data_IF_686689044436
#
_entry.id   IF_686689044436
#
_cell.length_a   1.000
_cell.length_b   1.000
_cell.length_c   1.000
_cell.angle_alpha   90.00
_cell.angle_beta   90.00
_cell.angle_gamma   90.00
#
_symmetry.space_group_name_H-M   'P 1'
#
loop_
_entity.id
_entity.type
_entity.pdbx_description
1 polymer ?
#
# COMPACT_ATOMS: atom_id res chain seq x y z
N UNK A 1 9.48 1.66 -17.59
CA UNK A 1 9.20 0.79 -16.24
C UNK A 1 8.31 -0.28 -16.66
N UNK A 2 8.72 -1.48 -15.24
CA UNK A 2 8.05 -2.55 -16.05
C UNK A 2 6.43 -2.38 -15.56
N UNK A 3 6.18 -1.40 -15.00
CA UNK A 3 4.82 -2.05 -14.84
C UNK A 3 3.87 -1.24 -15.49
N UNK A 4 4.57 0.17 -16.65
CA UNK A 4 4.51 0.89 -17.74
C UNK A 4 3.23 -0.15 -18.47
N UNK A 5 4.08 -1.29 -19.00
CA UNK A 5 3.78 -2.38 -19.61
C UNK A 5 2.89 -2.93 -19.11
N UNK A 6 2.58 -3.43 -18.62
CA UNK A 6 1.26 -3.79 -17.71
C UNK A 6 0.14 -3.11 -17.98
N UNK A 7 0.15 -1.91 -18.02
CA UNK A 7 -0.81 -0.95 -18.11
C UNK A 7 -0.82 -0.55 -19.48
N UNK A 8 -0.07 -1.22 -20.41
CA UNK A 8 -0.02 -1.06 -22.21
C UNK A 8 -0.82 -1.85 -22.47
N UNK A 9 -0.53 -3.54 -21.75
CA UNK A 9 -0.97 -4.66 -22.11
C UNK A 9 -2.81 -4.55 -21.46
N UNK A 10 -3.09 -3.28 -20.99
CA UNK A 10 -4.88 -3.13 -20.52
C UNK A 10 -4.77 -3.77 -19.15
N UNK A 11 -4.05 -3.86 -18.23
CA UNK A 11 -3.94 -4.49 -16.46
C UNK A 11 -4.60 -2.85 -16.03
N UNK A 12 -5.99 -3.25 -15.41
CA UNK A 12 -6.73 -2.43 -14.86
C UNK A 12 -7.38 -3.09 -13.78
N UNK A 13 -6.60 -3.55 -12.37
CA UNK A 13 -7.64 -3.80 -11.71
C UNK A 13 -8.63 -3.25 -11.22
N UNK A 14 -8.90 -2.14 -11.46
CA UNK A 14 -10.33 -1.44 -10.73
C UNK A 14 -11.12 -2.06 -11.66
N UNK A 15 -11.28 -2.60 -12.77
CA UNK A 15 -11.96 -3.05 -13.44
C UNK A 15 -12.13 -4.55 -13.59
N UNK A 16 -11.59 -4.96 -12.89
CA UNK A 16 -11.34 -6.30 -12.63
C UNK A 16 -12.46 -7.33 -12.98
N UNK A 17 -13.08 -8.20 -13.40
CA UNK A 17 -14.05 -9.27 -13.48
C UNK A 17 -14.17 -9.80 -11.98
N UNK A 18 -15.76 -10.06 -11.61
CA UNK A 18 -15.55 -10.34 -10.13
C UNK A 18 -14.97 -11.59 -9.64
N UNK A 19 -14.68 -12.43 -10.14
CA UNK A 19 -13.83 -13.91 -10.03
C UNK A 19 -12.28 -13.34 -9.61
N UNK A 20 -12.40 -12.65 -10.57
CA UNK A 20 -10.56 -11.72 -10.45
C UNK A 20 -10.85 -11.06 -9.29
N UNK A 21 -11.39 -10.04 -8.90
CA UNK A 21 -11.03 -9.60 -7.33
C UNK A 21 -11.40 -10.53 -6.47
N UNK A 22 -12.35 -11.51 -6.06
CA UNK A 22 -12.36 -12.78 -5.36
C UNK A 22 -11.12 -13.08 -5.06
N UNK A 23 -9.91 -13.47 -6.32
CA UNK A 23 -8.91 -14.09 -6.19
C UNK A 23 -8.11 -13.28 -5.64
N UNK A 24 -8.08 -11.78 -6.12
CA UNK A 24 -7.04 -10.43 -5.07
C UNK A 24 -7.56 -10.35 -3.85
N UNK A 25 -8.58 -10.64 -3.31
CA UNK A 25 -9.13 -11.02 -1.77
C UNK A 25 -8.91 -11.44 -1.24
N UNK A 26 -7.75 -12.75 -1.37
CA UNK A 26 -7.21 -13.76 -0.84
C UNK A 26 -5.62 -13.22 -0.16
N UNK A 27 -5.50 -12.15 -1.00
CA UNK A 27 -4.24 -11.24 -0.39
C UNK A 27 -4.67 -10.25 0.85
N UNK A 28 -5.59 -9.50 0.51
CA UNK A 28 -6.44 -8.55 1.40
C UNK A 28 -7.68 -8.44 1.74
N UNK A 29 -8.66 -8.67 0.82
CA UNK A 29 -10.23 -8.65 0.99
C UNK A 29 -10.70 -7.89 1.83
N UNK A 30 -11.16 -7.90 2.67
CA UNK A 30 -12.18 -7.75 3.29
C UNK A 30 -11.79 -7.27 4.79
N UNK A 31 -10.91 -8.44 5.31
CA UNK A 31 -10.05 -7.76 6.60
C UNK A 31 -9.12 -7.32 6.49
N UNK A 32 -8.32 -6.88 5.44
CA UNK A 32 -7.39 -5.45 5.39
C UNK A 32 -8.21 -4.60 5.19
N UNK A 33 -8.97 -4.26 4.96
CA UNK A 33 -10.09 -2.97 4.61
C UNK A 33 -10.86 -2.70 6.17
N UNK A 34 -11.34 -4.00 6.74
CA UNK A 34 -11.85 -3.62 8.12
C UNK A 34 -10.33 -3.11 9.15
N UNK A 35 -9.06 -3.06 8.77
CA UNK A 35 -8.37 -3.37 9.24
C UNK A 35 -7.66 -1.31 9.38
N UNK A 36 -8.24 -0.92 8.17
CA UNK A 36 -7.83 0.43 7.81
C UNK A 36 -8.29 1.23 8.57
N UNK A 37 -9.75 0.81 9.35
CA UNK A 37 -10.76 1.87 10.75
C UNK A 37 -10.82 3.32 9.67
N UNK A 38 -11.19 3.51 8.58
CA UNK A 38 -11.51 4.68 7.89
C UNK A 38 -12.52 5.63 8.75
N UNK A 39 -11.82 6.65 8.40
CA UNK A 39 -13.37 7.50 8.89
C UNK A 39 -13.09 9.10 7.96
N UNK A 40 -13.66 9.91 7.55
CA UNK A 40 -13.95 11.27 7.33
C UNK A 40 -13.46 12.33 7.81
N UNK A 41 -12.34 11.91 9.20
CA UNK A 41 -11.56 12.93 9.55
C UNK A 41 -10.16 12.93 9.31
N UNK A 42 -9.69 11.69 8.65
CA UNK A 42 -8.84 11.02 8.58
C UNK A 42 -7.62 11.34 7.26
N UNK A 43 -6.26 11.64 7.50
CA UNK A 43 -5.47 12.20 6.59
C UNK A 43 -4.89 10.57 6.58
N UNK A 44 -4.76 9.80 4.92
CA UNK A 44 -4.52 8.97 4.71
C UNK A 44 -3.57 8.67 3.77
N UNK A 45 -2.32 8.41 3.86
CA UNK A 45 -1.07 7.11 2.55
C UNK A 45 -1.51 6.22 2.12
N UNK A 46 -1.90 5.61 0.81
CA UNK A 46 -1.39 4.24 0.42
C UNK A 46 0.19 4.55 -0.87
N UNK A 47 1.15 3.69 0.36
CA UNK A 47 2.05 3.55 -0.66
C UNK A 47 1.83 1.93 -1.67
N UNK A 48 2.37 2.41 -2.99
CA UNK A 48 2.07 1.42 -3.94
C UNK A 48 0.69 1.61 -4.45
N UNK A 49 0.20 2.63 -4.62
CA UNK A 49 -1.78 3.05 -4.64
C UNK A 49 -2.08 2.05 -6.68
N UNK A 50 -1.00 1.82 -7.26
CA UNK A 50 -0.98 1.29 -8.51
C UNK A 50 -2.31 1.66 -8.98
N UNK A 51 -2.88 1.29 -9.93
CA UNK A 51 -4.39 2.17 -10.61
C UNK A 51 -5.25 2.29 -9.72
N UNK A 52 -5.03 2.14 -8.14
CA UNK A 52 -6.43 2.24 -7.41
C UNK A 52 -7.22 1.15 -6.84
N UNK A 53 -7.12 0.31 -7.05
CA UNK A 53 -7.47 -0.75 -6.69
C UNK A 53 -8.09 -0.79 -4.97
N UNK A 54 -7.54 -0.73 -4.02
CA UNK A 54 -8.13 -0.28 -3.04
C UNK A 54 -8.43 1.04 -3.13
N UNK A 55 -7.49 2.15 -3.46
CA UNK A 55 -8.23 3.40 -2.94
C UNK A 55 -9.48 3.89 -4.08
N UNK A 56 -9.65 2.98 -4.79
CA UNK A 56 -11.16 3.46 -5.43
C UNK A 56 -12.16 3.30 -4.47
N UNK A 57 -12.20 2.66 -3.09
CA UNK A 57 -13.01 1.97 -2.14
C UNK A 57 -13.05 2.72 -0.93
N UNK A 58 -11.79 3.16 -0.88
CA UNK A 58 -11.73 3.85 0.48
C UNK A 58 -11.53 5.33 0.36
N UNK A 59 -10.84 6.44 -0.76
CA UNK A 59 -10.52 7.28 -0.70
C UNK A 59 -11.37 8.40 -0.75
N UNK A 60 -13.15 7.82 -0.85
CA UNK A 60 -13.94 8.72 -0.52
C UNK A 60 -14.51 9.20 0.79
N UNK A 61 -13.88 8.18 1.27
CA UNK A 61 -14.59 7.63 3.00
C UNK A 61 -13.33 8.52 4.09
N UNK A 62 -12.11 8.99 3.71
CA UNK A 62 -11.19 9.95 4.52
C UNK A 62 -11.75 11.74 3.83
N UNK A 63 -11.01 11.93 5.06
CA UNK A 63 -10.45 13.80 4.92
C UNK A 63 -9.92 14.52 3.54
N UNK A 64 -8.27 13.36 3.74
CA UNK A 64 -7.50 13.56 2.30
C UNK A 64 -6.72 11.88 2.23
N UNK A 65 -6.52 11.80 1.03
CA UNK A 65 -6.67 10.82 0.26
C UNK A 65 -5.04 10.92 -0.45
N UNK A 66 -4.07 10.64 0.01
CA UNK A 66 -2.58 10.44 -1.08
C UNK A 66 -2.28 9.29 -1.47
N UNK A 67 -2.27 8.91 -2.91
CA UNK A 67 -1.59 8.09 -3.05
C UNK A 67 -0.03 7.78 -4.16
N UNK A 68 0.82 7.01 -3.08
CA UNK A 68 2.09 7.32 -4.23
C UNK A 68 2.38 5.95 -4.67
N UNK A 69 2.85 5.84 -6.17
CA UNK A 69 3.57 4.59 -6.62
C UNK A 69 4.99 5.36 -7.57
N UNK A 70 5.51 4.62 -8.33
CA UNK A 70 6.92 5.10 -8.85
C UNK A 70 6.55 5.25 -10.46
N UNK A 71 5.86 4.49 -11.07
CA UNK A 71 4.65 4.48 -12.47
C UNK A 71 4.38 5.44 -12.69
N UNK A 72 4.70 6.02 -13.99
CA UNK A 72 3.71 7.47 -14.25
C UNK A 72 2.49 7.36 -15.19
N UNK A 73 2.44 5.46 -15.39
CA UNK A 73 1.52 5.82 -16.41
C UNK A 73 0.52 4.63 -15.55
N UNK A 74 1.05 4.09 -14.52
CA UNK A 74 -0.06 3.84 -13.26
C UNK A 74 -0.92 4.86 -12.51
N UNK A 75 0.24 5.78 -12.15
CA UNK A 75 -0.13 7.27 -11.61
C UNK A 75 -1.66 7.71 -12.69
N UNK A 76 -1.03 8.20 -13.40
CA UNK A 76 -2.08 8.37 -14.83
C UNK A 76 -3.62 7.90 -14.87
N UNK A 77 -3.26 6.59 -14.87
CA UNK A 77 -4.63 5.63 -14.79
C UNK A 77 -5.64 5.62 -13.43
N UNK A 78 -4.49 5.54 -12.63
CA UNK A 78 -5.29 6.16 -11.04
C UNK A 78 -6.13 7.45 -11.08
N UNK A 79 -5.73 8.44 -11.50
CA UNK A 79 -5.88 9.48 -11.49
C UNK A 79 -7.63 10.24 -12.22
N UNK A 80 -7.43 8.90 -13.12
CA UNK A 80 -8.79 8.73 -14.04
C UNK A 80 -9.82 8.12 -13.48
N UNK A 81 -9.22 7.30 -12.76
CA UNK A 81 -10.15 6.79 -11.80
C UNK A 81 -11.17 7.17 -10.86
N UNK A 82 -9.93 8.56 -10.05
CA UNK A 82 -9.97 8.70 -8.03
C UNK A 82 -10.23 10.06 -8.29
N UNK A 83 -9.59 11.30 -9.69
CA UNK A 83 -9.76 12.35 -9.16
C UNK A 83 -11.78 12.60 -9.58
N UNK A 84 -12.13 13.21 -8.38
CA UNK A 84 -12.74 13.88 -9.22
C UNK A 84 -13.76 15.39 -8.64
N UNK A 85 -12.91 15.60 -8.98
CA UNK A 85 -12.73 17.44 -8.35
C UNK A 85 -12.94 17.99 -7.07
N UNK A 86 -13.38 17.39 -6.21
CA UNK A 86 -13.22 18.06 -4.88
C UNK A 86 -12.36 17.92 -3.84
N UNK A 87 -10.72 17.97 -4.87
CA UNK A 87 -9.88 18.25 -4.12
C UNK A 87 -9.19 17.65 -2.69
N UNK A 88 -9.82 16.47 -2.62
CA UNK A 88 -8.95 15.44 -1.23
C UNK A 88 -8.06 14.24 -1.69
N UNK A 89 -8.32 14.29 -3.39
CA UNK A 89 -7.39 13.07 -3.36
C UNK A 89 -5.59 13.70 -3.91
N UNK A 90 -4.83 13.30 -3.99
CA UNK A 90 -3.65 13.89 -4.00
C UNK A 90 -2.51 12.22 -4.50
N UNK A 91 -2.62 12.08 -5.88
CA UNK A 91 -1.43 11.10 -6.47
C UNK A 91 -0.43 11.74 -6.94
N UNK A 92 0.51 11.21 -6.73
CA UNK A 92 2.03 11.18 -6.29
C UNK A 92 2.92 10.27 -7.60
N UNK A 93 3.79 10.79 -8.65
CA UNK A 93 4.54 9.60 -9.22
C UNK A 93 5.90 9.84 -8.82
N UNK A 94 6.65 9.12 -7.58
CA UNK A 94 7.91 9.11 -7.09
C UNK A 94 8.13 7.39 -6.71
N UNK A 95 9.43 8.08 -5.63
CA UNK A 95 9.91 6.54 -5.31
C UNK A 95 9.36 6.84 -3.97
N UNK A 96 8.38 6.08 -3.15
CA UNK A 96 8.40 6.39 -1.80
C UNK A 96 9.35 6.73 -1.21
N UNK A 97 10.93 6.02 -0.87
CA UNK A 97 11.40 6.52 -0.21
C UNK A 97 12.45 7.95 -0.39
N UNK A 98 12.37 8.54 -1.58
CA UNK A 98 13.30 9.27 -2.20
C UNK A 98 11.97 10.70 -1.66
N UNK A 99 10.93 10.59 -2.06
CA UNK A 99 9.80 11.60 -1.73
C UNK A 99 9.59 12.32 -0.85
N UNK A 100 9.91 13.28 -0.85
CA UNK A 100 9.60 14.48 0.57
C UNK A 100 8.18 14.63 0.88
N UNK A 101 7.51 13.85 2.16
CA UNK A 101 6.22 14.68 2.32
C UNK A 101 6.15 15.91 3.00
N UNK A 102 5.41 16.45 2.88
CA UNK A 102 5.40 17.50 4.30
C UNK A 102 4.28 17.88 5.22
N UNK A 103 3.52 16.57 4.87
CA UNK A 103 2.46 16.26 5.65
C UNK A 103 2.72 14.98 6.45
N UNK A 104 1.96 14.71 7.89
CA UNK A 104 1.62 13.48 8.13
C UNK A 104 0.14 12.79 8.53
N UNK A 105 -0.10 11.73 8.46
CA UNK A 105 -1.11 10.96 8.26
C UNK A 105 -1.19 9.94 9.73
N UNK A 106 -2.89 10.80 9.78
CA UNK A 106 -3.64 9.60 10.71
C UNK A 106 -3.31 7.86 10.45
N UNK A 107 -3.29 7.16 9.01
CA UNK A 107 -3.53 6.02 8.46
C UNK A 107 -2.43 5.77 7.34
N UNK A 108 -0.74 5.20 7.35
CA UNK A 108 -0.79 5.05 6.12
C UNK A 108 -0.75 3.21 5.93
N UNK A 109 -0.90 2.74 4.66
CA UNK A 109 -1.24 1.77 4.28
C UNK A 109 -0.61 1.42 2.99
N UNK A 110 -0.39 -0.17 3.01
CA UNK A 110 0.19 -0.36 1.70
C UNK A 110 -0.15 -2.01 1.73
N UNK A 111 -0.45 -2.64 0.37
CA UNK A 111 -0.85 -3.99 -0.15
C UNK A 111 -0.30 -4.39 -1.41
N UNK A 112 0.78 -5.46 -1.35
CA UNK A 112 1.62 -6.20 -2.39
C UNK A 112 2.58 -5.27 -2.75
N UNK A 113 3.21 -4.56 -2.41
CA UNK A 113 3.55 -3.39 -2.95
C UNK A 113 5.49 -3.63 -1.89
N UNK A 114 5.82 -4.05 -0.59
CA UNK A 114 6.75 -4.03 -0.16
C UNK A 114 7.88 -5.23 -1.24
N UNK A 115 7.45 -5.65 -1.48
CA UNK A 115 8.36 -6.93 -2.01
C UNK A 115 9.11 -6.06 -3.13
N UNK A 116 9.03 -4.85 -3.41
CA UNK A 116 9.50 -4.45 -4.37
C UNK A 116 10.37 -3.27 -4.07
N UNK A 117 10.65 -2.65 -2.47
CA UNK A 117 11.30 -1.74 -1.90
C UNK A 117 12.68 -2.88 -1.27
N UNK A 118 14.01 -2.69 -1.61
CA UNK A 118 14.91 -3.60 -1.03
C UNK A 118 14.86 -3.15 0.67
N UNK A 119 15.07 -2.08 0.82
CA UNK A 119 15.33 -1.35 2.27
C UNK A 119 14.27 -1.34 3.25
N UNK A 120 13.83 -2.20 3.13
CA UNK A 120 12.49 -2.37 4.49
C UNK A 120 12.46 -1.36 5.43
N UNK A 121 13.72 -1.48 6.02
CA UNK A 121 14.18 -1.05 7.86
C UNK A 121 13.70 0.99 7.28
N UNK A 122 14.44 1.33 6.02
CA UNK A 122 14.28 2.60 5.82
C UNK A 122 12.60 2.86 5.43
N UNK A 123 12.06 2.07 4.33
CA UNK A 123 10.77 2.33 4.56
C UNK A 123 9.85 2.46 5.75
N UNK A 124 10.23 1.35 6.55
CA UNK A 124 9.09 1.10 7.83
C UNK A 124 9.34 2.31 9.00
N UNK A 125 10.87 3.00 8.61
CA UNK A 125 11.27 4.10 9.98
C UNK A 125 10.32 5.07 8.76
N UNK A 126 10.62 5.41 7.36
CA UNK A 126 10.00 6.41 7.30
C UNK A 126 8.52 6.27 7.68
N UNK A 127 7.75 5.43 7.29
CA UNK A 127 6.19 4.94 7.68
C UNK A 127 5.92 5.69 9.21
N UNK A 128 6.75 4.96 9.97
CA UNK A 128 6.94 6.07 11.45
C UNK A 128 7.03 7.37 11.39
N UNK A 129 8.06 8.23 10.82
CA UNK A 129 8.01 9.32 10.34
C UNK A 129 7.35 9.91 10.34
N UNK A 130 6.56 9.86 9.00
CA UNK A 130 5.06 10.30 8.74
C UNK A 130 3.80 10.13 8.99
N UNK A 131 3.40 9.21 10.64
CA UNK A 131 2.07 8.94 11.04
C UNK A 131 2.30 9.74 12.12
N UNK A 132 1.35 10.51 12.54
CA UNK A 132 0.98 11.44 13.74
C UNK A 132 0.81 10.38 14.92
N UNK A 133 1.54 10.82 16.29
CA UNK A 133 1.11 10.29 17.40
C UNK A 133 -0.41 9.85 17.48
N UNK A 134 -0.23 8.10 17.90
CA UNK A 134 -1.72 7.34 17.84
C UNK A 134 -1.85 6.91 16.38
N UNK A 135 -1.31 7.26 15.51
CA UNK A 135 -1.57 7.04 13.94
C UNK A 135 -1.07 5.30 13.61
N UNK A 136 -1.95 4.75 12.80
CA UNK A 136 -1.55 3.25 12.25
C UNK A 136 -0.98 2.93 11.02
N UNK A 137 -0.64 2.10 10.70
CA UNK A 137 0.06 1.08 9.70
C UNK A 137 -0.29 -0.44 9.65
N UNK A 138 -0.52 -0.37 8.08
CA UNK A 138 -1.84 -1.71 7.85
C UNK A 138 -0.96 -1.97 6.56
N UNK A 139 -0.14 -3.27 6.84
CA UNK A 139 0.64 -3.58 5.51
C UNK A 139 0.28 -4.68 5.46
N UNK A 140 0.11 -5.37 4.10
CA UNK A 140 -0.07 -6.68 3.53
C UNK A 140 1.17 -7.26 2.86
N UNK A 141 1.56 -8.35 3.33
CA UNK A 141 3.23 -9.17 2.71
C UNK A 141 2.39 -10.72 2.12
N UNK A 142 3.31 -10.73 0.97
CA UNK A 142 2.74 -12.02 0.08
C UNK A 142 3.54 -13.34 1.47
N UNK A 143 2.37 -14.52 1.61
CA UNK A 143 3.07 -16.01 1.73
C UNK A 143 4.22 -16.36 0.98
N UNK A 144 3.82 -16.52 -0.02
CA UNK A 144 4.88 -17.24 -0.78
C UNK A 144 5.95 -16.20 -1.86
N UNK A 145 6.58 -15.80 -1.75
CA UNK A 145 7.89 -14.54 -2.02
C UNK A 145 8.91 -15.80 -2.95
N UNK A 146 8.93 -15.35 -4.17
CA UNK A 146 10.19 -15.86 -4.91
C UNK A 146 10.71 -14.73 -5.07
N UNK A 147 12.22 -14.84 -5.60
CA UNK A 147 12.85 -13.57 -5.86
C UNK A 147 12.92 -12.96 -7.15
N UNK A 148 11.60 -13.28 -7.91
CA UNK A 148 11.27 -12.94 -8.76
C UNK A 148 9.96 -12.80 -9.58
N UNK A 149 9.23 -11.85 -9.71
CA UNK A 149 7.99 -12.05 -10.03
C UNK A 149 8.05 -12.29 -11.90
N UNK A 150 6.86 -13.27 -12.25
CA UNK A 150 7.06 -13.47 -13.36
C UNK A 150 6.01 -12.95 -14.49
N UNK A 151 6.55 -12.09 -15.39
CA UNK A 151 4.92 -11.38 -15.88
C UNK A 151 5.13 -11.87 -17.19
N UNK A 152 5.43 -12.86 -18.03
CA UNK A 152 5.24 -13.44 -19.15
C UNK A 152 6.42 -13.16 -20.03
N UNK A 153 6.37 -12.29 -20.74
CA UNK A 153 7.61 -11.42 -21.49
C UNK A 153 8.95 -11.16 -20.49
N UNK A 154 9.13 -10.82 -19.37
CA UNK A 154 10.22 -10.76 -18.47
C UNK A 154 9.84 -10.50 -17.13
N UNK A 155 11.05 -10.87 -16.66
CA UNK A 155 10.78 -10.92 -15.16
C UNK A 155 11.35 -9.71 -14.15
N UNK A 156 10.56 -9.61 -12.89
CA UNK A 156 10.68 -8.56 -12.12
C UNK A 156 11.45 -9.02 -11.55
N UNK A 157 12.52 -8.32 -10.11
CA UNK A 157 13.27 -8.53 -9.24
C UNK A 157 12.71 -8.19 -7.73
N UNK A 158 12.38 -9.17 -7.46
CA UNK A 158 11.55 -8.63 -5.75
C UNK A 158 12.44 -8.70 -4.88
N UNK A 159 12.04 -8.79 -3.71
CA UNK A 159 12.80 -8.75 -2.10
C UNK A 159 12.10 -9.14 -1.23
N UNK A 160 12.02 -10.72 -0.98
CA UNK A 160 10.66 -11.19 -0.64
C UNK A 160 10.89 -10.41 1.05
N UNK A 161 9.25 -10.94 1.44
CA UNK A 161 9.40 -10.20 3.02
C UNK A 161 9.27 -11.03 4.15
N UNK A 162 10.24 -11.55 4.79
CA UNK A 162 9.51 -12.53 5.94
C UNK A 162 8.67 -11.58 7.32
N UNK A 163 7.93 -12.27 7.56
CA UNK A 163 6.91 -11.97 8.52
C UNK A 163 7.45 -11.61 10.14
N UNK A 164 8.61 -12.50 10.29
CA UNK A 164 9.33 -12.45 11.26
C UNK A 164 9.92 -10.93 11.58
N UNK A 165 10.91 -10.97 10.57
CA UNK A 165 11.81 -9.93 10.18
C UNK A 165 10.47 -8.72 10.02
N UNK A 166 9.46 -8.43 9.43
CA UNK A 166 8.86 -7.36 9.59
C UNK A 166 8.14 -7.43 10.55
N UNK A 167 8.02 -7.86 11.51
CA UNK A 167 7.51 -7.83 12.87
C UNK A 167 8.62 -7.49 13.89
N UNK A 168 9.77 -7.47 14.11
CA UNK A 168 10.97 -6.99 14.61
C UNK A 168 11.21 -5.78 13.63
N UNK A 169 10.91 -5.27 12.39
CA UNK A 169 11.70 -3.84 12.18
C UNK A 169 10.72 -3.35 12.37
N UNK A 170 9.34 -3.20 12.51
CA UNK A 170 8.02 -2.80 13.24
C UNK A 170 8.23 -2.25 14.13
N UNK A 171 8.81 -3.02 15.29
CA UNK A 171 9.36 -3.26 16.90
C UNK A 171 10.82 -2.26 16.83
N UNK A 172 11.47 -2.39 16.19
CA UNK A 172 12.40 -1.42 16.24
C UNK A 172 12.27 0.14 15.66
N UNK A 173 11.16 0.10 14.83
CA UNK A 173 10.78 1.89 14.36
C UNK A 173 10.32 2.25 15.43
N UNK A 174 9.68 1.73 16.78
CA UNK A 174 9.07 2.18 17.72
C UNK A 174 7.49 1.95 17.79
N UNK A 175 6.79 1.22 16.73
CA UNK A 175 5.30 0.79 16.74
C UNK A 175 5.09 -0.32 17.53
N UNK A 176 3.51 -0.05 18.30
CA UNK A 176 3.46 -0.58 19.15
C UNK A 176 1.88 -1.45 19.00
N UNK A 177 1.73 -2.11 19.67
CA UNK A 177 0.05 -2.82 19.48
C UNK A 177 0.18 -3.84 18.09
N UNK A 178 1.73 -4.01 17.70
CA UNK A 178 1.71 -5.33 16.69
C UNK A 178 1.00 -6.53 16.33
N UNK A 179 0.12 -6.44 15.28
CA UNK A 179 -0.62 -7.42 15.61
C UNK A 179 -0.62 -8.24 13.90
N UNK A 180 -0.64 -9.76 13.90
CA UNK A 180 -0.58 -10.18 12.47
C UNK A 180 -1.52 -10.98 12.62
N UNK A 181 -2.26 -10.71 11.21
CA UNK A 181 -3.37 -11.91 10.46
C UNK A 181 -2.89 -12.29 9.47
N UNK A 182 -3.30 -13.40 9.48
CA UNK A 182 -4.01 -14.53 7.79
C UNK A 182 -4.70 -14.25 7.12
N UNK A 183 -4.82 -14.38 6.09
CA UNK A 183 -5.08 -14.09 4.89
C UNK A 183 -4.77 -16.05 4.23
N UNK A 184 -5.11 -15.94 2.91
CA UNK A 184 -5.42 -17.67 2.05
C UNK A 184 -3.79 -17.17 1.76
N UNK A 185 -3.18 -16.25 1.08
CA UNK A 185 -2.31 -15.75 0.17
C UNK A 185 -1.64 -14.48 1.17
N UNK A 186 -1.50 -13.53 2.14
CA UNK A 186 -1.41 -12.91 2.87
C UNK A 186 -0.71 -12.74 4.34
N UNK A 187 0.56 -12.81 4.97
CA UNK A 187 -0.13 -11.96 6.16
C UNK A 187 -0.27 -10.34 6.35
N UNK A 188 -1.05 -9.87 7.34
CA UNK A 188 -1.55 -8.58 7.61
C UNK A 188 -0.62 -8.22 8.59
N UNK A 189 -0.26 -7.16 9.01
CA UNK A 189 0.02 -6.28 9.92
C UNK A 189 -0.13 -5.35 10.08
N UNK A 190 -0.99 -5.01 11.56
CA UNK A 190 -1.28 -3.85 11.99
C UNK A 190 -0.88 -2.84 13.16
N UNK A 191 -0.22 -1.87 12.76
CA UNK A 191 0.89 -1.50 13.90
C UNK A 191 0.64 0.30 14.36
N UNK A 192 0.75 0.30 15.64
CA UNK A 192 0.29 1.68 15.92
C UNK A 192 1.30 2.91 16.47
N UNK A 193 1.76 3.95 16.05
CA UNK A 193 2.49 4.77 16.30
C UNK A 193 2.24 4.69 17.86
N UNK A 194 2.76 5.29 19.00
CA UNK A 194 3.13 5.95 20.11
C UNK A 194 2.06 6.94 20.53
N UNK A 195 0.95 7.32 21.09
CA UNK A 195 0.46 8.85 21.41
C UNK A 195 1.18 9.51 22.06
N UNK A 196 2.42 9.39 22.44
CA UNK A 196 3.69 9.95 23.67
C UNK A 196 4.67 9.65 22.37
#
# INVERSE_FOLDING_TARGET
MHYDSLIDAGNDPVYDPPVLREYMDKWDGRLFLDLLKLSPEKSVLEIGVGTGRIAFNTAHLVKSFYGIDISPKTIETAKKHLVRGDGNVHMICADFLDFGFSNQFDLIYSSLTFLHIKDKESAINKVFGLLFPGGRFVLSIDKDQKDTLDCGDYKIKIYPDDPENTAALLKSAGFESIKRYETEFAYIFSAEKPKN
#
